data_IF_766546323242
#
_entry.id   IF_766546323242
#
_cell.length_a   1.000
_cell.length_b   1.000
_cell.length_c   1.000
_cell.angle_alpha   90.00
_cell.angle_beta   90.00
_cell.angle_gamma   90.00
#
_symmetry.space_group_name_H-M   'P 1'
#
loop_
_entity.id
_entity.type
_entity.pdbx_description
1 polymer ?
#
# COMPACT_ATOMS: atom_id res chain seq x y z
N UNK A 1 -13.73 34.46 -7.66
CA UNK A 1 -12.70 33.48 -8.06
C UNK A 1 -11.42 33.88 -8.20
N UNK A 2 -11.10 34.78 -9.02
CA UNK A 2 -9.55 35.59 -9.32
C UNK A 2 -9.39 36.12 -7.99
N UNK A 3 -10.14 36.70 -7.08
CA UNK A 3 -9.35 36.90 -6.07
C UNK A 3 -9.38 36.30 -4.88
N UNK A 4 -10.31 34.99 -5.04
CA UNK A 4 -10.10 33.94 -4.57
C UNK A 4 -8.70 32.99 -4.65
N UNK A 5 -8.52 33.07 -5.49
CA UNK A 5 -7.02 32.50 -5.77
C UNK A 5 -5.60 33.45 -5.80
N UNK A 6 -6.37 34.97 -5.37
CA UNK A 6 -4.69 35.80 -5.29
C UNK A 6 -5.10 35.71 -3.51
N UNK A 7 -5.90 35.58 -2.74
CA UNK A 7 -5.69 35.62 -1.54
C UNK A 7 -4.79 34.05 -1.41
N UNK A 8 -5.47 33.04 -2.10
CA UNK A 8 -4.60 31.47 -1.91
C UNK A 8 -3.55 31.48 -1.81
N UNK A 9 -2.90 32.19 -3.49
CA UNK A 9 -1.58 32.49 -3.46
C UNK A 9 -0.68 33.21 -2.84
N UNK A 10 -1.71 34.37 -2.14
CA UNK A 10 -0.58 35.08 -0.55
C UNK A 10 -0.64 34.36 0.76
N UNK A 11 -1.51 33.49 0.85
CA UNK A 11 -1.34 33.04 1.96
C UNK A 11 0.10 31.49 1.75
N UNK A 12 -0.21 30.98 0.24
CA UNK A 12 0.29 30.17 0.04
C UNK A 12 2.14 30.98 -0.20
N UNK A 13 2.66 31.72 -0.31
CA UNK A 13 3.56 32.57 -0.35
C UNK A 13 4.15 32.95 1.23
N UNK A 14 3.00 33.77 2.24
CA UNK A 14 3.27 33.42 3.62
C UNK A 14 4.01 32.40 3.92
N UNK A 15 2.78 31.40 3.84
CA UNK A 15 3.61 30.36 4.55
C UNK A 15 5.09 29.59 4.12
N UNK A 16 5.44 29.47 2.55
CA UNK A 16 6.91 29.49 2.16
C UNK A 16 7.95 30.37 2.42
N UNK A 17 7.74 31.65 2.43
CA UNK A 17 8.33 32.57 2.81
C UNK A 17 8.34 33.34 4.30
N UNK A 18 7.31 33.90 4.88
CA UNK A 18 7.15 34.18 6.27
C UNK A 18 7.93 33.14 6.95
N UNK A 19 8.59 33.98 7.91
CA UNK A 19 9.18 33.28 8.72
C UNK A 19 10.26 32.19 8.56
N UNK A 20 11.22 32.70 7.33
CA UNK A 20 12.13 31.99 6.86
C UNK A 20 12.08 30.21 6.30
N UNK A 21 10.42 30.45 6.12
CA UNK A 21 9.93 28.71 5.64
C UNK A 21 10.34 27.81 6.78
N UNK A 22 10.34 28.33 8.18
CA UNK A 22 10.13 27.45 9.23
C UNK A 22 8.80 27.05 9.66
N UNK A 23 7.90 26.98 8.76
CA UNK A 23 6.55 26.77 8.84
C UNK A 23 6.17 25.55 7.92
N UNK A 24 7.30 25.65 6.60
CA UNK A 24 7.30 24.61 5.64
C UNK A 24 7.60 23.75 6.23
N UNK A 25 9.65 23.75 6.79
CA UNK A 25 10.11 22.83 7.72
C UNK A 25 9.24 21.83 9.12
N UNK A 26 8.40 22.69 9.66
CA UNK A 26 7.51 22.32 10.67
C UNK A 26 6.48 21.30 10.07
N UNK A 27 6.05 21.73 9.06
CA UNK A 27 4.58 21.16 8.47
C UNK A 27 5.34 19.75 7.46
N UNK A 28 6.63 19.82 6.89
CA UNK A 28 7.16 19.00 6.03
C UNK A 28 7.59 17.63 7.11
N UNK A 29 8.34 18.03 8.13
CA UNK A 29 7.81 17.41 9.56
C UNK A 29 7.17 16.41 9.84
N UNK A 30 5.66 17.10 9.90
CA UNK A 30 4.48 16.46 10.25
C UNK A 30 4.17 15.81 9.29
N UNK A 31 4.22 15.97 8.41
CA UNK A 31 3.41 15.64 6.80
C UNK A 31 4.15 14.24 6.16
N UNK A 32 5.54 14.64 6.12
CA UNK A 32 6.61 13.97 5.40
C UNK A 32 7.78 12.98 6.41
N UNK A 33 7.64 13.41 7.81
CA UNK A 33 8.74 12.51 8.47
C UNK A 33 8.75 11.76 9.52
N UNK A 34 7.13 11.42 8.82
CA UNK A 34 6.93 10.20 9.85
C UNK A 34 6.54 8.74 9.06
N UNK A 35 7.30 8.09 8.50
CA UNK A 35 7.83 6.79 8.30
C UNK A 35 7.74 6.00 9.38
N UNK A 36 6.81 5.95 10.71
CA UNK A 36 6.58 5.10 10.96
C UNK A 36 5.85 3.07 10.82
N UNK A 37 6.23 3.57 9.77
CA UNK A 37 6.24 2.17 8.66
C UNK A 37 6.58 2.33 7.30
N UNK A 38 7.70 2.83 7.37
CA UNK A 38 8.84 3.16 5.92
C UNK A 38 8.94 1.63 4.97
N UNK A 39 8.88 0.73 5.69
CA UNK A 39 8.73 -0.57 4.46
C UNK A 39 7.95 -1.04 4.10
N UNK A 40 6.52 -0.67 4.15
CA UNK A 40 5.04 -1.00 2.99
C UNK A 40 5.39 -0.24 2.18
N UNK A 41 5.73 0.60 1.70
CA UNK A 41 5.47 1.94 0.81
C UNK A 41 6.69 1.35 -0.63
N UNK A 42 7.98 1.53 0.04
CA UNK A 42 8.97 0.62 -0.81
C UNK A 42 8.78 -0.97 -0.68
N UNK A 43 8.04 -1.65 -0.64
CA UNK A 43 7.90 -3.02 -0.87
C UNK A 43 6.49 -2.84 -1.62
N UNK A 44 5.54 -2.10 -2.16
CA UNK A 44 4.69 -1.80 -3.27
C UNK A 44 5.29 -1.10 -4.37
N UNK A 45 6.56 -0.21 -4.09
CA UNK A 45 6.78 0.60 -5.81
C UNK A 45 7.29 -0.77 -5.98
N UNK A 46 8.77 -1.69 -5.13
CA UNK A 46 9.32 -2.92 -5.52
C UNK A 46 8.27 -3.90 -5.90
N UNK A 47 7.20 -4.03 -5.82
CA UNK A 47 6.53 -4.67 -6.17
C UNK A 47 5.50 -4.86 -7.37
N UNK A 48 5.14 -3.60 -7.02
CA UNK A 48 4.98 -2.84 -8.66
C UNK A 48 6.03 -2.85 -9.95
N UNK A 49 7.10 -2.63 -9.74
CA UNK A 49 8.81 -2.47 -10.23
C UNK A 49 8.74 -4.17 -10.83
N UNK A 50 8.29 -4.90 -10.34
CA UNK A 50 8.77 -6.39 -10.43
C UNK A 50 7.72 -7.02 -11.20
N UNK A 51 6.61 -6.73 -10.98
CA UNK A 51 5.51 -6.75 -11.87
C UNK A 51 5.32 -6.60 -13.27
N UNK A 52 5.46 -5.40 -13.20
CA UNK A 52 5.56 -4.70 -14.69
C UNK A 52 6.49 -5.61 -15.12
N UNK A 53 8.25 -5.52 -14.73
CA UNK A 53 8.63 -5.83 -15.70
C UNK A 53 8.74 -7.52 -16.03
N UNK A 54 7.72 -8.40 -14.90
CA UNK A 54 7.20 -9.85 -15.54
C UNK A 54 6.66 -9.62 -16.84
N UNK A 55 5.52 -8.59 -16.71
CA UNK A 55 4.79 -8.55 -17.52
C UNK A 55 5.40 -8.14 -19.10
N UNK A 56 6.14 -7.42 -19.18
CA UNK A 56 7.09 -6.43 -20.35
C UNK A 56 8.21 -7.98 -21.08
N UNK A 57 8.21 -8.61 -19.94
CA UNK A 57 9.26 -10.01 -20.61
C UNK A 57 8.04 -10.79 -21.02
N UNK A 58 7.25 -10.93 -20.03
CA UNK A 58 6.33 -12.07 -20.47
C UNK A 58 5.34 -11.50 -22.09
N UNK A 59 5.21 -10.28 -22.68
CA UNK A 59 4.52 -9.89 -23.56
C UNK A 59 5.67 -9.97 -24.73
N UNK A 60 6.53 -9.94 -24.60
CA UNK A 60 7.89 -9.53 -25.57
C UNK A 60 8.45 -11.25 -25.99
N UNK A 61 8.13 -12.03 -24.97
CA UNK A 61 8.61 -13.53 -25.49
C UNK A 61 7.09 -13.80 -26.14
N UNK A 62 6.15 -13.39 -25.56
CA UNK A 62 4.58 -14.09 -26.47
C UNK A 62 4.69 -13.29 -28.07
N UNK A 63 4.80 -12.01 -28.28
CA UNK A 63 4.87 -11.29 -29.57
C UNK A 63 6.16 -12.27 -30.20
N UNK A 64 7.35 -12.66 -29.45
CA UNK A 64 8.19 -13.59 -30.61
C UNK A 64 7.39 -14.75 -30.87
N UNK A 65 6.86 -15.61 -30.24
CA UNK A 65 5.96 -16.84 -30.22
C UNK A 65 4.89 -16.51 -31.64
N UNK A 66 4.35 -15.46 -31.08
CA UNK A 66 3.52 -14.98 -31.99
C UNK A 66 4.25 -15.05 -33.40
N UNK A 67 4.85 -13.79 -33.56
CA UNK A 67 5.58 -13.96 -35.20
C UNK A 67 6.01 -14.91 -35.83
N UNK A 68 6.59 -16.21 -34.85
CA UNK A 68 6.83 -17.59 -35.61
C UNK A 68 5.73 -17.91 -35.86
N UNK A 69 4.56 -17.90 -34.97
CA UNK A 69 3.05 -18.93 -35.31
C UNK A 69 3.03 -18.57 -36.30
N UNK A 70 3.08 -17.29 -36.51
CA UNK A 70 1.94 -16.17 -37.65
C UNK A 70 2.86 -16.75 -39.26
N UNK A 71 4.65 -16.78 -39.12
CA UNK A 71 5.27 -16.70 -40.23
C UNK A 71 5.10 -18.90 -40.58
N UNK A 72 4.72 -19.86 -39.57
CA UNK A 72 4.51 -21.05 -39.97
C UNK A 72 3.07 -21.18 -40.32
N UNK A 73 2.06 -20.69 -40.04
CA UNK A 73 0.84 -21.07 -40.03
C UNK A 73 -0.09 -19.54 -40.52
N UNK A 74 0.59 -18.92 -42.00
CA UNK A 74 -0.24 -17.82 -42.24
C UNK A 74 -1.51 -18.00 -43.03
N UNK A 75 -1.61 -19.14 -43.06
CA UNK A 75 -3.07 -19.57 -43.74
C UNK A 75 -4.25 -20.46 -42.89
N UNK A 76 -3.86 -20.59 -41.64
CA UNK A 76 -5.16 -21.22 -40.66
C UNK A 76 -5.74 -20.06 -40.20
N UNK A 77 -7.18 -19.94 -40.54
CA UNK A 77 -8.12 -19.07 -39.92
C UNK A 77 -7.93 -18.83 -38.19
N UNK A 78 -7.59 -19.70 -37.08
CA UNK A 78 -7.77 -19.95 -36.03
C UNK A 78 -6.85 -18.97 -35.27
N UNK A 79 -6.18 -17.92 -36.40
CA UNK A 79 -4.31 -17.04 -35.38
C UNK A 79 -5.48 -16.25 -34.61
N UNK A 80 -6.88 -15.18 -34.63
CA UNK A 80 -7.36 -14.23 -33.90
C UNK A 80 -7.59 -15.49 -32.43
N UNK A 81 -7.99 -16.75 -32.59
CA UNK A 81 -8.21 -17.43 -31.23
C UNK A 81 -7.07 -17.97 -30.64
N UNK A 82 -5.60 -17.73 -31.14
CA UNK A 82 -4.28 -18.23 -31.04
C UNK A 82 -3.96 -16.60 -29.71
N UNK A 83 -3.93 -15.39 -30.40
CA UNK A 83 -3.97 -14.48 -29.85
C UNK A 83 -5.19 -14.15 -28.49
N UNK A 84 -6.39 -14.56 -28.49
CA UNK A 84 -6.72 -14.51 -27.24
C UNK A 84 -6.79 -15.29 -26.48
N UNK A 85 -6.42 -16.36 -26.39
CA UNK A 85 -5.90 -17.46 -25.36
C UNK A 85 -4.32 -17.02 -24.99
N UNK A 86 -3.63 -16.25 -25.71
CA UNK A 86 -2.19 -15.83 -25.30
C UNK A 86 -2.28 -14.83 -23.73
N UNK A 87 -3.76 -13.94 -24.22
CA UNK A 87 -3.92 -12.70 -23.21
C UNK A 87 -4.73 -13.95 -22.22
N UNK A 88 -4.77 -15.12 -22.32
CA UNK A 88 -5.41 -15.57 -21.10
C UNK A 88 -4.74 -15.74 -19.72
N UNK A 89 -3.36 -15.81 -19.40
CA UNK A 89 -1.93 -16.25 -19.01
C UNK A 89 -1.91 -14.60 -17.70
N UNK A 90 -2.04 -13.76 -18.75
CA UNK A 90 -2.29 -12.51 -17.79
C UNK A 90 -3.14 -11.94 -16.75
N UNK A 91 -4.25 -12.43 -17.42
CA UNK A 91 -5.70 -12.09 -16.92
C UNK A 91 -5.96 -13.24 -16.00
N UNK A 92 -5.31 -14.69 -15.65
CA UNK A 92 -5.35 -15.36 -14.87
C UNK A 92 -4.73 -15.11 -13.60
N UNK A 93 -3.53 -14.77 -14.10
CA UNK A 93 -2.16 -14.23 -12.83
C UNK A 93 -2.62 -13.07 -12.56
N UNK A 94 -3.23 -11.74 -12.86
CA UNK A 94 -3.59 -11.26 -12.27
C UNK A 94 -4.84 -11.14 -11.11
N UNK A 95 -5.97 -12.21 -11.59
CA UNK A 95 -6.94 -12.69 -10.73
C UNK A 95 -6.42 -13.43 -9.40
N UNK A 96 -5.28 -14.72 -10.21
CA UNK A 96 -5.18 -15.32 -8.58
C UNK A 96 -3.89 -14.29 -7.57
N UNK A 97 -3.41 -13.59 -8.16
CA UNK A 97 -3.15 -12.64 -7.41
C UNK A 97 -3.42 -12.04 -6.66
N UNK A 98 -4.95 -11.24 -6.93
CA UNK A 98 -6.06 -10.74 -6.25
C UNK A 98 -5.96 -11.55 -5.62
N UNK A 99 -6.51 -12.68 -5.71
CA UNK A 99 -7.46 -13.69 -4.48
C UNK A 99 -6.39 -14.24 -3.08
N UNK A 100 -4.95 -14.14 -3.61
CA UNK A 100 -3.80 -14.59 -2.67
C UNK A 100 -3.67 -13.55 -2.07
N UNK A 101 -3.28 -11.75 -2.43
CA UNK A 101 -3.71 -10.69 -1.55
C UNK A 101 -4.77 -10.64 -0.57
N UNK A 102 -5.99 -10.50 -1.20
CA UNK A 102 -7.04 -10.89 -0.42
C UNK A 102 -7.46 -12.13 0.92
N UNK A 103 -6.44 -13.46 0.55
CA UNK A 103 -6.23 -14.70 1.39
C UNK A 103 -5.47 -13.87 2.56
N UNK A 104 -4.37 -13.70 2.19
CA UNK A 104 -2.98 -12.80 3.18
C UNK A 104 -3.86 -11.76 3.93
N UNK A 105 -4.13 -10.99 3.57
CA UNK A 105 -5.44 -10.04 4.26
C UNK A 105 -5.93 -10.35 5.43
N UNK A 106 -6.96 -11.54 5.33
CA UNK A 106 -7.60 -12.12 6.31
C UNK A 106 -6.80 -12.95 6.82
N UNK A 107 -5.85 -13.82 6.59
CA UNK A 107 -5.20 -14.49 7.69
C UNK A 107 -4.38 -13.57 8.89
N UNK A 108 -3.29 -12.87 8.02
CA UNK A 108 -3.22 -11.23 8.71
C UNK A 108 -3.80 -10.59 9.51
N UNK A 109 -5.59 -10.37 9.26
CA UNK A 109 -6.32 -9.42 10.04
C UNK A 109 -7.15 -10.60 10.82
N UNK A 110 -6.96 -11.73 11.34
CA UNK A 110 -7.73 -12.81 12.03
C UNK A 110 -6.33 -12.45 13.08
N UNK A 111 -5.20 -12.70 12.73
CA UNK A 111 -4.34 -12.95 13.87
C UNK A 111 -4.12 -11.47 14.52
N UNK A 112 -4.16 -10.51 13.61
CA UNK A 112 -4.14 -9.41 14.67
C UNK A 112 -5.22 -8.96 15.71
N UNK A 113 -6.50 -9.31 15.49
CA UNK A 113 -7.52 -9.26 16.64
C UNK A 113 -7.31 -10.27 17.36
N UNK A 114 -6.76 -11.35 17.06
CA UNK A 114 -6.32 -12.24 18.12
C UNK A 114 -5.43 -12.20 18.74
N UNK A 115 -4.67 -11.27 19.01
CA UNK A 115 -2.96 -10.66 19.38
C UNK A 115 -3.66 -9.14 20.20
N UNK A 116 -4.73 -8.53 19.75
CA UNK A 116 -5.43 -7.32 19.85
C UNK A 116 -6.24 -8.02 21.24
N UNK A 117 -6.94 -8.86 21.07
CA UNK A 117 -8.32 -9.04 22.10
C UNK A 117 -7.10 -9.80 23.26
N UNK A 118 -6.11 -10.87 22.83
CA UNK A 118 -5.11 -11.00 24.51
C UNK A 118 -4.59 -10.16 25.15
N UNK A 119 -4.01 -8.87 24.50
CA UNK A 119 -3.61 -7.67 24.89
C UNK A 119 -4.55 -6.83 26.12
N UNK A 120 -6.00 -6.77 25.37
CA UNK A 120 -6.80 -6.17 26.17
C UNK A 120 -7.41 -6.84 27.55
N UNK A 121 -7.51 -8.09 27.18
CA UNK A 121 -7.86 -9.71 28.24
C UNK A 121 -6.42 -9.50 29.30
N UNK A 122 -5.50 -9.60 29.00
CA UNK A 122 -4.51 -9.02 30.30
C UNK A 122 -4.14 -7.96 30.69
N UNK A 123 -4.69 -6.45 30.20
CA UNK A 123 -4.79 -5.54 30.70
C UNK A 123 -5.87 -5.90 31.69
N UNK A 124 -7.08 -6.17 31.41
CA UNK A 124 -8.07 -5.93 32.65
C UNK A 124 -8.01 -6.92 34.06
N UNK A 125 -6.88 -7.66 33.56
CA UNK A 125 -6.85 -8.62 34.81
C UNK A 125 -5.80 -8.18 35.39
N UNK A 126 -4.84 -7.26 35.16
CA UNK A 126 -3.71 -6.30 36.17
C UNK A 126 -4.57 -5.27 36.86
N UNK A 127 -5.57 -4.57 35.93
CA UNK A 127 -6.52 -3.60 36.77
C UNK A 127 -7.45 -4.18 37.87
N UNK A 128 -7.92 -5.33 37.97
CA UNK A 128 -8.50 -5.93 38.37
C UNK A 128 -8.16 -6.38 40.19
N UNK A 129 -6.72 -6.20 39.17
CA UNK A 129 -5.71 -7.22 40.90
C UNK A 129 -5.48 -5.84 41.57
N UNK A 130 -5.62 -4.79 41.29
CA UNK A 130 -5.52 -3.39 41.97
C UNK A 130 -6.86 -3.22 42.61
N UNK A 131 -6.57 -3.93 44.27
CA UNK A 131 -8.29 -3.39 44.65
C UNK A 131 -7.51 -2.01 45.26
N UNK A 132 -8.83 -1.19 46.13
CA UNK A 132 -9.25 0.00 46.33
C UNK A 132 -7.76 0.35 47.96
N UNK A 133 -7.03 -1.01 48.37
CA UNK A 133 -5.79 -1.25 49.36
C UNK A 133 -4.56 -0.17 49.37
N UNK A 134 -4.52 0.14 48.45
CA UNK A 134 -3.37 1.05 47.49
C UNK A 134 -3.47 2.24 47.85
N UNK A 135 -4.79 2.65 47.52
CA UNK A 135 -5.04 4.24 47.68
C UNK A 135 -4.72 4.93 48.97
N UNK A 136 -4.72 4.37 49.95
CA UNK A 136 -4.90 4.86 51.36
C UNK A 136 -3.34 5.35 51.86
N UNK A 137 -1.95 4.98 51.48
CA UNK A 137 -0.74 5.28 51.55
C UNK A 137 0.17 6.18 51.25
N UNK A 138 -0.90 7.27 50.16
CA UNK A 138 -0.06 8.06 49.84
C UNK A 138 -0.56 9.44 49.85
N UNK A 139 -1.85 9.73 50.82
CA UNK A 139 -1.96 10.75 51.43
C UNK A 139 -1.17 11.50 53.02
N UNK A 140 -0.40 10.71 53.07
CA UNK A 140 0.58 11.24 54.14
C UNK A 140 1.95 11.61 53.71
N UNK A 141 2.32 12.59 53.97
CA UNK A 141 3.63 13.39 54.09
C UNK A 141 3.25 14.68 52.90
#
# INVERSE_FOLDING_TARGET
RARDLLADLRAWCGFFFEDHGRHWTEWYDRTQLKPRRGFRHAFVDINFFLVYLGLAAFFSVMNKKLRVITSVYSAYPYVNLLHATMLVPPILGSLLYCVVLLSIGKCMGCSRRMVGAKRAWTRGRARAGRGPQDRAGAAEW
#
